data_IF_443476042342
#
_entry.id   IF_443476042342
#
_cell.length_a   1.000
_cell.length_b   1.000
_cell.length_c   1.000
_cell.angle_alpha   90.00
_cell.angle_beta   90.00
_cell.angle_gamma   90.00
#
_symmetry.space_group_name_H-M   'P 1'
#
loop_
_entity.id
_entity.type
_entity.pdbx_description
1 polymer ?
#
# COMPACT_ATOMS: atom_id res chain seq x y z
N UNK A 1 -10.59 -8.72 -3.41
CA UNK A 1 -10.02 -8.09 -4.05
C UNK A 1 -10.32 -6.57 -3.37
N UNK A 2 -9.09 -5.83 -2.95
CA UNK A 2 -9.51 -4.29 -2.28
C UNK A 2 -9.39 -3.61 -3.52
N UNK A 3 -10.36 -2.09 -3.46
CA UNK A 3 -10.16 -0.98 -4.24
C UNK A 3 -10.11 0.41 -3.43
N UNK A 4 -9.13 1.14 -4.12
CA UNK A 4 -9.03 2.19 -3.52
C UNK A 4 -8.66 3.90 -4.12
N UNK A 5 -9.93 4.33 -4.66
CA UNK A 5 -9.71 5.50 -5.27
C UNK A 5 -10.38 5.06 -6.66
N UNK A 6 -11.21 4.29 -6.47
CA UNK A 6 -12.59 4.10 -7.65
C UNK A 6 -13.69 4.90 -7.55
N UNK A 7 -14.10 5.88 -8.34
CA UNK A 7 -15.59 6.67 -8.05
C UNK A 7 -16.54 5.99 -7.40
N UNK A 8 -16.90 4.67 -7.63
CA UNK A 8 -17.99 3.94 -7.22
C UNK A 8 -17.67 3.41 -5.80
N UNK A 9 -16.73 2.89 -5.61
CA UNK A 9 -16.27 2.14 -4.43
C UNK A 9 -16.51 3.02 -3.11
N UNK A 10 -16.78 3.01 -2.05
CA UNK A 10 -15.77 4.00 -0.84
C UNK A 10 -14.80 2.91 -0.39
N UNK A 11 -13.59 3.97 0.14
CA UNK A 11 -12.85 3.28 0.34
C UNK A 11 -12.34 4.79 1.78
N UNK A 12 -11.49 4.13 2.80
CA UNK A 12 -10.96 4.98 3.51
C UNK A 12 -9.72 5.80 2.85
N UNK A 13 -10.41 7.41 3.35
CA UNK A 13 -8.71 8.18 2.93
C UNK A 13 -7.89 7.76 3.78
N UNK A 14 -6.48 8.27 3.21
CA UNK A 14 -5.47 8.74 3.97
C UNK A 14 -4.81 9.65 3.91
N UNK A 15 -3.91 10.31 4.60
CA UNK A 15 -2.62 11.57 4.34
C UNK A 15 -1.13 10.68 4.19
N UNK A 16 -0.94 11.74 3.15
CA UNK A 16 0.60 11.51 2.55
C UNK A 16 1.42 11.67 3.23
N UNK A 17 2.52 11.38 3.90
CA UNK A 17 3.28 12.15 5.22
C UNK A 17 4.85 11.38 4.51
N UNK A 18 5.78 12.32 5.19
CA UNK A 18 7.61 12.46 4.50
C UNK A 18 8.06 12.36 6.04
N UNK A 19 7.33 12.70 7.05
CA UNK A 19 7.93 12.83 7.92
C UNK A 19 7.38 12.59 9.61
N UNK A 20 8.10 12.03 10.33
CA UNK A 20 7.27 11.46 11.76
C UNK A 20 6.25 12.95 12.06
N UNK A 21 6.55 14.19 11.94
CA UNK A 21 6.65 15.50 11.86
C UNK A 21 5.01 15.76 11.09
N UNK A 22 4.83 15.24 10.15
CA UNK A 22 3.38 15.21 9.33
C UNK A 22 2.59 14.47 9.93
N UNK A 23 3.05 12.55 10.77
CA UNK A 23 1.99 11.99 11.24
C UNK A 23 1.52 12.98 12.37
N UNK A 24 2.06 13.57 13.13
CA UNK A 24 1.66 14.53 13.88
C UNK A 24 0.26 15.63 14.13
N UNK A 25 0.08 16.01 12.74
CA UNK A 25 -0.69 16.74 11.61
C UNK A 25 -1.67 16.22 11.16
N UNK A 26 -1.48 15.10 11.52
CA UNK A 26 -2.59 13.76 10.82
C UNK A 26 -4.06 13.82 11.41
N UNK A 27 -5.22 13.52 11.16
CA UNK A 27 -6.56 12.95 12.25
C UNK A 27 -6.07 11.57 13.03
N UNK A 28 -6.26 11.82 13.88
CA UNK A 28 -6.25 10.64 14.92
C UNK A 28 -7.05 9.15 14.55
N UNK A 29 -6.24 7.95 14.36
CA UNK A 29 -6.48 7.03 13.94
C UNK A 29 -6.77 6.61 12.16
N UNK A 30 -6.44 7.94 11.93
CA UNK A 30 -6.64 7.97 10.44
C UNK A 30 -5.28 7.23 9.66
N UNK A 31 -5.77 6.38 8.07
CA UNK A 31 -4.54 6.09 7.83
C UNK A 31 -3.64 6.94 7.03
N UNK A 32 -2.40 6.91 6.95
CA UNK A 32 -1.00 7.12 6.49
C UNK A 32 -0.55 6.55 5.27
N UNK A 33 0.02 7.02 4.27
CA UNK A 33 0.57 6.78 3.43
C UNK A 33 2.12 7.37 3.38
N UNK A 34 2.67 6.50 3.04
CA UNK A 34 4.82 7.50 2.55
C UNK A 34 5.43 6.16 1.97
N UNK A 35 6.40 6.50 0.88
CA UNK A 35 7.71 5.70 0.70
C UNK A 35 8.15 5.02 1.27
N UNK A 36 8.62 3.59 1.32
CA UNK A 36 9.46 3.07 2.15
C UNK A 36 10.91 3.90 3.06
N UNK A 37 10.17 3.67 3.78
CA UNK A 37 10.80 4.94 5.10
C UNK A 37 11.51 3.84 5.92
N UNK A 38 12.73 3.32 6.87
CA UNK A 38 12.75 2.47 7.54
C UNK A 38 12.41 3.43 9.09
N UNK A 39 12.37 4.69 9.08
CA UNK A 39 11.92 5.48 10.19
C UNK A 39 10.80 5.34 10.45
N UNK A 40 9.93 5.53 9.10
CA UNK A 40 8.39 6.03 9.63
C UNK A 40 7.84 4.68 9.38
N UNK A 41 8.43 3.62 9.34
CA UNK A 41 7.88 2.04 9.25
C UNK A 41 8.30 1.54 10.75
N UNK A 42 9.24 2.14 11.09
CA UNK A 42 9.25 1.75 13.07
C UNK A 42 8.61 2.32 13.55
N UNK A 43 8.29 3.53 13.82
CA UNK A 43 7.68 4.67 13.92
C UNK A 43 5.75 4.47 13.65
N UNK A 44 5.47 4.33 12.65
CA UNK A 44 4.29 3.07 12.56
C UNK A 44 4.26 2.44 13.60
N UNK A 45 4.96 1.41 13.19
CA UNK A 45 4.56 0.17 14.16
C UNK A 45 4.47 0.35 15.84
N UNK A 46 5.73 0.95 15.86
CA UNK A 46 5.39 0.94 17.34
C UNK A 46 4.30 2.20 17.83
N UNK A 47 4.28 2.60 17.53
CA UNK A 47 2.83 3.92 17.88
C UNK A 47 1.37 3.14 17.39
N UNK A 48 1.40 1.89 16.78
CA UNK A 48 0.18 1.31 16.53
C UNK A 48 -0.48 1.99 15.12
N UNK A 49 -0.37 2.57 14.24
CA UNK A 49 -0.26 3.25 13.32
C UNK A 49 -1.09 2.40 12.11
N UNK A 50 -2.53 2.53 11.57
CA UNK A 50 -2.46 2.17 9.94
C UNK A 50 -1.92 2.63 8.98
N UNK A 51 -1.00 2.04 7.89
CA UNK A 51 -0.64 2.72 7.43
C UNK A 51 -0.63 1.44 5.78
N UNK A 52 -0.49 2.37 4.73
CA UNK A 52 -0.12 1.85 3.17
C UNK A 52 1.45 2.19 3.01
N UNK A 53 2.57 1.50 2.59
CA UNK A 53 3.50 1.91 2.04
C UNK A 53 4.04 1.29 0.78
N UNK A 54 4.34 2.37 -0.16
CA UNK A 54 5.00 2.25 -1.37
C UNK A 54 6.45 1.57 -1.49
N UNK A 55 6.54 0.68 -2.12
CA UNK A 55 7.92 -0.36 -2.21
C UNK A 55 8.11 -0.62 -3.66
N UNK A 56 9.50 -0.61 -3.81
CA UNK A 56 10.21 -0.66 -5.27
C UNK A 56 10.58 -2.35 -5.31
N UNK A 57 11.27 -3.01 -4.04
CA UNK A 57 11.80 -3.92 -4.17
C UNK A 57 10.83 -5.34 -3.30
N UNK A 58 11.38 -6.21 -3.52
CA UNK A 58 11.08 -7.50 -2.57
C UNK A 58 11.51 -7.39 -1.38
N UNK A 59 12.68 -7.06 -0.69
CA UNK A 59 13.42 -7.04 0.17
C UNK A 59 12.47 -5.47 0.90
N UNK A 60 12.21 -4.65 0.44
CA UNK A 60 11.61 -3.32 1.11
C UNK A 60 9.79 -4.14 1.35
N UNK A 61 9.38 -4.63 0.61
CA UNK A 61 8.11 -5.78 0.77
C UNK A 61 8.02 -6.62 2.02
N UNK A 62 8.97 -7.00 2.36
CA UNK A 62 9.32 -8.13 3.48
C UNK A 62 9.86 -7.55 4.84
N UNK A 63 10.12 -6.12 5.16
CA UNK A 63 10.60 -5.19 5.55
C UNK A 63 8.71 -5.06 6.22
N UNK A 64 8.76 -4.30 5.07
CA UNK A 64 7.09 -3.15 5.57
C UNK A 64 5.95 -4.60 5.65
N UNK A 65 5.82 -6.25 5.49
CA UNK A 65 4.89 -7.07 6.15
C UNK A 65 5.07 -7.11 7.40
N UNK A 66 6.45 -7.28 7.94
CA UNK A 66 7.02 -7.47 9.33
C UNK A 66 7.09 -6.57 10.34
N UNK A 67 6.47 -5.45 10.02
CA UNK A 67 5.94 -4.09 10.29
C UNK A 67 4.17 -3.78 10.59
N UNK A 68 3.71 -4.81 9.79
CA UNK A 68 2.62 -4.86 9.90
C UNK A 68 1.76 -3.99 8.78
N UNK A 69 2.63 -3.47 7.87
CA UNK A 69 1.90 -2.67 6.91
C UNK A 69 0.19 -3.09 6.58
N UNK A 70 -0.47 -2.30 6.48
CA UNK A 70 -2.05 -2.56 6.26
C UNK A 70 -1.93 -3.48 4.70
N UNK A 71 -1.66 -2.09 3.96
CA UNK A 71 -1.51 -2.76 2.56
C UNK A 71 0.26 -1.68 1.90
N UNK A 72 0.93 -2.99 1.15
CA UNK A 72 1.86 -3.01 0.46
C UNK A 72 1.35 -2.30 -1.07
N UNK A 73 2.11 -0.98 -1.61
CA UNK A 73 1.78 -0.71 -2.61
C UNK A 73 2.84 -0.73 -3.73
N UNK A 74 2.75 -1.19 -4.95
CA UNK A 74 3.83 -1.35 -6.11
C UNK A 74 3.49 -1.23 -7.11
N UNK A 75 4.26 -1.59 -8.28
CA UNK A 75 4.10 -1.62 -9.74
C UNK A 75 3.50 -2.96 -10.08
N UNK A 76 2.93 -3.30 -11.35
CA UNK A 76 1.96 -4.47 -11.30
C UNK A 76 2.66 -5.97 -11.65
N UNK A 77 4.27 -5.39 -12.03
CA UNK A 77 5.90 -6.43 -12.17
C UNK A 77 5.61 -7.00 -11.32
N UNK A 78 5.96 -5.93 -10.12
CA UNK A 78 6.39 -5.99 -8.55
C UNK A 78 5.29 -7.19 -7.92
N UNK A 79 3.93 -6.36 -8.33
CA UNK A 79 3.04 -6.61 -7.52
C UNK A 79 2.41 -8.50 -7.59
N UNK A 80 2.69 -8.80 -9.17
CA UNK A 80 2.65 -10.25 -9.34
C UNK A 80 3.85 -11.29 -8.40
N UNK A 81 4.74 -10.45 -8.65
CA UNK A 81 5.57 -11.09 -7.67
C UNK A 81 5.85 -11.62 -5.93
N UNK A 82 5.16 -10.51 -5.73
CA UNK A 82 5.28 -10.30 -4.26
C UNK A 82 3.23 -10.74 -3.60
N UNK A 83 2.83 -11.00 -4.81
CA UNK A 83 1.76 -11.66 -4.48
C UNK A 83 1.49 -13.03 -4.07
N UNK A 84 2.59 -14.07 -5.03
CA UNK A 84 3.22 -15.28 -4.57
C UNK A 84 3.88 -15.09 -3.32
N UNK A 85 4.63 -14.48 -3.15
CA UNK A 85 5.65 -14.27 -1.76
C UNK A 85 4.73 -13.98 -0.64
N UNK A 86 3.53 -13.19 -0.35
CA UNK A 86 2.60 -13.30 0.32
C UNK A 86 2.01 -14.23 0.62
N UNK A 87 1.44 -15.11 -0.37
CA UNK A 87 0.26 -16.00 0.05
C UNK A 87 1.24 -17.44 0.76
N UNK A 88 2.46 -17.56 0.10
CA UNK A 88 3.46 -18.33 0.52
C UNK A 88 3.64 -18.55 2.07
N UNK A 89 4.22 -17.20 2.30
CA UNK A 89 4.42 -16.75 3.75
C UNK A 89 3.21 -16.38 4.64
N UNK A 90 2.10 -15.96 4.22
CA UNK A 90 0.45 -15.83 4.54
C UNK A 90 1.22 -14.78 5.22
N UNK A 91 1.57 -13.49 4.61
CA UNK A 91 1.39 -12.13 4.90
C UNK A 91 -0.20 -12.03 5.21
N UNK A 92 0.03 -11.14 6.68
CA UNK A 92 -1.28 -10.18 6.93
C UNK A 92 -1.64 -8.91 6.03
N UNK A 93 -0.62 -8.26 5.66
CA UNK A 93 -0.44 -6.98 4.61
C UNK A 93 -0.81 -7.90 3.26
N UNK A 94 -1.91 -6.49 2.89
CA UNK A 94 -2.44 -6.95 1.33
C UNK A 94 -1.33 -6.29 0.32
N UNK A 95 -1.50 -6.93 -0.78
CA UNK A 95 -0.44 -6.27 -1.74
C UNK A 95 -1.33 -5.49 -2.63
N UNK A 96 -1.10 -4.64 -3.40
CA UNK A 96 -1.93 -3.45 -4.11
C UNK A 96 -1.26 -3.47 -5.32
N UNK A 97 -1.84 -3.42 -6.50
CA UNK A 97 -0.79 -2.72 -7.66
C UNK A 97 -1.66 -1.37 -7.78
N UNK A 98 -0.67 -0.58 -8.33
CA UNK A 98 -0.76 0.78 -8.68
C UNK A 98 -1.74 0.55 -10.44
N UNK A 99 -3.29 1.24 -10.53
CA UNK A 99 -3.51 1.31 -12.18
C UNK A 99 -4.24 3.16 -12.32
N UNK A 100 -4.16 3.29 -13.50
CA UNK A 100 -4.88 4.44 -14.11
C UNK A 100 -6.48 4.24 -14.00
N UNK A 101 -6.77 3.33 -14.30
CA UNK A 101 -8.29 3.23 -15.02
C UNK A 101 -8.78 1.83 -14.97
N UNK A 102 -10.49 1.31 -14.26
CA UNK A 102 -10.73 1.11 -13.99
C UNK A 102 -11.09 -0.36 -14.93
N UNK A 103 -10.47 -0.12 -16.73
CA UNK A 103 -10.44 -0.82 -17.05
C UNK A 103 -9.23 -1.75 -17.12
N UNK A 104 -8.40 -1.59 -16.06
CA UNK A 104 -7.10 -2.85 -15.78
C UNK A 104 -7.86 -3.39 -14.36
N UNK A 105 -8.88 -3.37 -13.96
CA UNK A 105 -9.54 -4.39 -12.53
C UNK A 105 -9.64 -5.86 -13.40
N UNK A 106 -10.03 -6.56 -14.35
CA UNK A 106 -10.21 -7.32 -14.77
C UNK A 106 -8.59 -8.06 -15.03
N UNK A 107 -7.82 -7.13 -15.86
CA UNK A 107 -6.19 -7.62 -15.67
C UNK A 107 -5.50 -7.90 -13.65
N UNK A 108 -6.02 -7.12 -13.42
CA UNK A 108 -5.67 -7.59 -11.84
C UNK A 108 -6.24 -8.56 -10.99
N UNK A 109 -7.78 -8.72 -11.41
CA UNK A 109 -8.44 -10.12 -10.78
C UNK A 109 -7.78 -11.68 -11.42
N UNK A 110 -7.36 -11.07 -12.67
CA UNK A 110 -6.76 -12.39 -13.78
C UNK A 110 -4.97 -12.71 -13.21
N UNK A 111 -4.71 -11.73 -12.47
CA UNK A 111 -3.05 -11.77 -12.18
C UNK A 111 -3.58 -12.48 -10.05
N UNK A 112 -4.43 -12.33 -9.79
CA UNK A 112 -4.55 -12.49 -8.57
C UNK A 112 -4.37 -11.41 -7.48
N UNK A 113 -3.72 -10.58 -7.92
CA UNK A 113 -3.86 -9.54 -7.15
C UNK A 113 -4.55 -8.88 -5.76
N UNK A 114 -4.25 -9.13 -4.49
CA UNK A 114 -5.18 -8.51 -3.45
C UNK A 114 -5.87 -7.71 -3.90
N UNK A 115 -5.55 -6.18 -4.57
CA UNK A 115 -6.30 -5.22 -5.17
C UNK A 115 -5.57 -4.51 -5.67
N UNK A 116 -6.27 -3.42 -5.71
CA UNK A 116 -5.41 -2.10 -6.70
C UNK A 116 -6.12 -1.26 -6.24
N UNK A 117 -4.92 0.44 -6.14
CA UNK A 117 -4.94 1.70 -6.14
C UNK A 117 -4.55 2.70 -7.40
N UNK A 118 -5.62 3.86 -7.25
CA UNK A 118 -5.85 4.81 -8.46
C UNK A 118 -4.17 5.58 -8.06
N UNK A 119 -3.61 5.81 -9.28
CA UNK A 119 -2.36 6.60 -9.40
C UNK A 119 -2.48 7.89 -8.70
N UNK A 120 -3.85 8.59 -8.90
CA UNK A 120 -3.70 10.18 -8.79
C UNK A 120 -4.52 10.25 -7.73
N UNK A 121 -4.52 9.09 -6.45
CA UNK A 121 -3.86 9.57 -5.08
C UNK A 121 -2.97 9.61 -4.29
N UNK A 122 -1.82 8.80 -5.08
CA UNK A 122 -0.40 9.13 -4.71
C UNK A 122 0.40 9.36 -4.73
N UNK A 123 0.16 10.67 -6.01
CA UNK A 123 0.74 11.42 -6.41
C UNK A 123 2.01 11.20 -7.05
N UNK A 124 2.29 10.10 -7.19
CA UNK A 124 3.47 9.45 -7.58
C UNK A 124 3.56 9.89 -9.44
N UNK A 125 4.44 10.21 -9.86
CA UNK A 125 4.79 9.93 -11.22
C UNK A 125 5.33 8.81 -11.38
N UNK A 126 4.35 7.96 -12.16
CA UNK A 126 4.49 6.85 -12.77
C UNK A 126 4.91 6.76 -14.08
#
# INVERSE_FOLDING_TARGET
>A
MKIIGDNLIPFEAFSKVTSIEDIKNTKPNSMIFFNFNEELLKYSFFQNLNFLVYVKSIKEAIYASNFNAKYIICENELAKKLQKIADNYMWDSKILTIIKSSDDLEKVALEEIDGAIYSDLLEIKV
#
